data_IF_200853543131
#
_entry.id   IF_200853543131
#
_cell.length_a   1.000
_cell.length_b   1.000
_cell.length_c   1.000
_cell.angle_alpha   90.00
_cell.angle_beta   90.00
_cell.angle_gamma   90.00
#
_symmetry.space_group_name_H-M   'P 1'
#
loop_
_entity.id
_entity.type
_entity.pdbx_description
1 polymer ?
#
# COMPACT_ATOMS: atom_id res chain seq x y z
N UNK A 1 17.31 0.34 26.93
CA UNK A 1 15.79 0.94 27.27
C UNK A 1 15.41 0.17 25.40
N UNK A 2 14.34 -0.87 25.20
CA UNK A 2 14.14 -1.69 24.40
C UNK A 2 12.72 -0.90 23.78
N UNK A 3 13.11 -0.07 22.61
CA UNK A 3 11.64 0.34 21.67
C UNK A 3 10.84 -0.85 21.05
N UNK A 4 9.44 -1.52 21.82
CA UNK A 4 9.37 -2.65 21.33
C UNK A 4 8.20 -1.71 20.39
N UNK A 5 8.69 -2.54 19.08
CA UNK A 5 7.92 -1.81 17.75
C UNK A 5 6.54 -2.27 17.99
N UNK A 6 5.44 -1.68 17.87
CA UNK A 6 4.29 -2.18 17.85
C UNK A 6 3.64 -3.15 16.84
N UNK A 7 2.66 -3.86 17.31
CA UNK A 7 1.72 -4.79 16.30
C UNK A 7 1.30 -4.15 15.15
N UNK A 8 1.96 -4.45 13.99
CA UNK A 8 1.28 -3.83 13.19
C UNK A 8 -0.11 -4.67 12.31
N UNK A 9 -0.84 -3.70 12.19
CA UNK A 9 -2.47 -4.69 11.60
C UNK A 9 -2.38 -3.74 9.96
N UNK A 10 -2.88 -4.73 9.47
CA UNK A 10 -2.89 -4.87 8.00
C UNK A 10 -4.25 -4.77 7.69
N UNK A 11 -4.82 -3.57 7.45
CA UNK A 11 -6.19 -3.77 6.69
C UNK A 11 -6.24 -3.40 4.75
N UNK A 12 -7.11 -4.49 4.37
CA UNK A 12 -7.09 -4.85 3.27
C UNK A 12 -7.59 -3.10 2.09
N UNK A 13 -6.90 -2.65 1.04
CA UNK A 13 -7.72 -1.78 0.83
C UNK A 13 -8.32 -1.95 -1.07
N UNK A 14 -9.70 -1.61 -0.82
CA UNK A 14 -10.01 -1.70 -2.23
C UNK A 14 -9.15 -0.73 -3.46
N UNK A 15 -9.22 -1.27 -4.66
CA UNK A 15 -8.22 -0.57 -5.78
C UNK A 15 -8.81 1.25 -6.22
N UNK A 16 -10.44 1.31 -6.15
CA UNK A 16 -10.89 2.26 -6.31
C UNK A 16 -10.69 2.84 -4.77
N UNK A 17 -10.01 2.89 -3.94
CA UNK A 17 -9.24 3.88 -3.00
C UNK A 17 -8.34 4.65 -3.59
N UNK A 18 -7.50 3.70 -4.37
CA UNK A 18 -6.05 4.51 -4.72
C UNK A 18 -6.32 5.62 -5.85
N UNK A 19 -5.74 6.73 -5.49
CA UNK A 19 -6.05 7.49 -5.54
C UNK A 19 -4.55 8.43 -6.69
N UNK A 20 -4.68 9.21 -7.86
CA UNK A 20 -3.00 9.42 -8.44
C UNK A 20 -2.09 8.05 -9.09
N UNK A 21 -3.03 6.91 -9.03
CA UNK A 21 -2.18 5.72 -9.48
C UNK A 21 -3.04 6.21 -11.15
N UNK A 22 -1.72 6.09 -12.04
CA UNK A 22 -2.31 5.31 -13.52
C UNK A 22 -2.75 4.14 -13.92
N UNK A 23 -2.06 3.01 -13.06
CA UNK A 23 -2.15 1.79 -12.69
C UNK A 23 -1.73 0.98 -11.07
N UNK A 24 -2.84 -0.09 -11.48
CA UNK A 24 -2.51 -0.64 -10.18
C UNK A 24 -2.43 -2.04 -10.18
N UNK A 25 -0.89 -2.71 -9.75
CA UNK A 25 -0.40 -4.52 -10.30
C UNK A 25 -0.93 -5.04 -8.37
N UNK A 26 -1.74 -5.98 -8.32
CA UNK A 26 -1.75 -6.92 -7.59
C UNK A 26 -0.67 -7.84 -7.20
N UNK A 27 -0.32 -7.47 -6.03
CA UNK A 27 0.87 -8.28 -5.76
C UNK A 27 0.53 -9.40 -4.13
N UNK A 28 1.15 -9.98 -3.60
CA UNK A 28 1.11 -10.91 -2.70
C UNK A 28 1.64 -10.55 -1.60
N UNK A 29 1.82 -9.16 -1.61
CA UNK A 29 1.53 -7.80 -0.24
C UNK A 29 0.77 -6.60 -0.67
N UNK A 30 -0.09 -6.78 -1.33
CA UNK A 30 -1.34 -6.07 -1.48
C UNK A 30 -1.08 -5.45 -3.25
N UNK A 31 -1.80 -4.35 -3.60
CA UNK A 31 -1.73 -2.69 -4.45
C UNK A 31 -0.19 -2.30 -4.65
N UNK A 32 0.05 -2.31 -5.31
CA UNK A 32 1.48 -1.86 -6.27
C UNK A 32 1.12 -0.13 -7.12
N UNK A 33 0.94 0.76 -7.04
CA UNK A 33 1.04 1.81 -7.89
C UNK A 33 1.80 2.55 -9.13
N UNK A 34 1.20 2.25 -10.02
CA UNK A 34 2.52 2.62 -10.64
C UNK A 34 1.77 4.48 -10.96
N UNK A 35 3.35 5.26 -11.07
CA UNK A 35 2.36 6.59 -11.22
C UNK A 35 3.90 7.14 -12.32
N UNK A 36 3.16 8.62 -13.03
CA UNK A 36 3.92 8.67 -13.31
C UNK A 36 4.94 9.63 -13.12
N UNK A 37 6.61 10.04 -13.05
CA UNK A 37 7.28 10.84 -12.80
C UNK A 37 6.31 12.27 -12.21
N UNK A 38 6.56 12.90 -11.26
CA UNK A 38 6.46 14.07 -11.23
C UNK A 38 7.26 15.38 -11.68
#
# INVERSE_FOLDING_TARGET
MTNARPGLNATSIAPALVRGALELEATARGLLPHRLPA
#
